data_IF_503693252223
#
_entry.id   IF_503693252223
#
_cell.length_a   1.000
_cell.length_b   1.000
_cell.length_c   1.000
_cell.angle_alpha   90.00
_cell.angle_beta   90.00
_cell.angle_gamma   90.00
#
_symmetry.space_group_name_H-M   'P 1'
#
loop_
_entity.id
_entity.type
_entity.pdbx_description
1 polymer ?
#
# COMPACT_ATOMS: atom_id res chain seq x y z
N UNK A 1 -2.47 -24.69 1.39
CA UNK A 1 -2.94 -23.06 1.37
C UNK A 1 -4.71 -22.98 1.43
N UNK A 2 -5.47 -21.55 2.66
CA UNK A 2 -6.28 -21.87 2.52
C UNK A 2 -6.28 -20.59 1.04
N UNK A 3 -6.80 -20.50 0.06
CA UNK A 3 -7.08 -18.96 -0.42
C UNK A 3 -8.91 -18.63 -0.24
N UNK A 4 -8.83 -17.33 -0.95
CA UNK A 4 -10.26 -16.65 -0.83
C UNK A 4 -10.50 -15.29 0.44
N UNK A 5 -11.17 -14.59 1.38
CA UNK A 5 -11.28 -13.73 1.96
C UNK A 5 -11.26 -14.41 3.28
N UNK A 6 -10.52 -13.50 4.07
CA UNK A 6 -10.74 -13.99 5.10
C UNK A 6 -11.28 -12.58 6.38
N UNK A 7 -12.26 -12.86 7.43
CA UNK A 7 -12.79 -12.26 8.02
C UNK A 7 -11.88 -11.69 9.56
N UNK A 8 -10.75 -12.44 9.98
CA UNK A 8 -9.98 -12.16 10.87
C UNK A 8 -8.64 -12.33 10.95
N UNK A 9 -7.91 -11.56 11.72
CA UNK A 9 -6.27 -11.73 11.25
C UNK A 9 -5.60 -13.79 11.23
N UNK A 10 -4.89 -13.73 10.08
CA UNK A 10 -4.49 -15.13 9.62
C UNK A 10 -3.04 -15.76 10.65
N UNK A 11 -2.73 -14.69 11.05
CA UNK A 11 -1.21 -14.88 11.95
C UNK A 11 -0.26 -15.35 10.97
N UNK A 12 0.53 -15.73 11.25
CA UNK A 12 1.99 -15.96 10.71
C UNK A 12 2.35 -16.23 9.83
N UNK A 13 2.45 -16.02 8.03
CA UNK A 13 2.73 -16.16 7.06
C UNK A 13 4.03 -17.18 7.10
N UNK A 14 3.69 -18.99 7.03
CA UNK A 14 4.80 -19.62 6.94
C UNK A 14 5.10 -20.43 5.47
N UNK A 15 5.39 -19.23 4.79
CA UNK A 15 5.75 -19.59 3.84
C UNK A 15 7.29 -20.70 3.35
N UNK A 16 8.05 -20.81 4.32
CA UNK A 16 8.97 -22.05 4.03
C UNK A 16 8.43 -23.29 4.03
N UNK A 17 7.19 -23.42 4.59
CA UNK A 17 6.64 -24.38 4.43
C UNK A 17 5.66 -24.96 3.20
N UNK A 18 5.58 -24.28 2.28
CA UNK A 18 4.84 -24.19 1.17
C UNK A 18 6.24 -25.59 0.04
N UNK A 19 4.71 -26.29 -0.87
CA UNK A 19 5.43 -27.27 -1.65
C UNK A 19 5.15 -25.86 -3.26
N UNK A 20 6.64 -25.39 -3.31
CA UNK A 20 6.82 -24.69 -4.04
C UNK A 20 6.87 -25.37 -5.51
N UNK A 21 5.86 -25.29 -6.47
CA UNK A 21 6.43 -26.08 -7.88
C UNK A 21 6.59 -24.99 -8.74
N UNK A 22 6.82 -25.61 -10.06
CA UNK A 22 7.06 -24.97 -11.18
C UNK A 22 5.62 -24.87 -11.96
N UNK A 23 5.56 -24.06 -12.98
CA UNK A 23 4.20 -23.91 -13.27
C UNK A 23 4.08 -25.52 -14.42
N UNK A 24 5.05 -26.31 -14.24
CA UNK A 24 4.45 -27.64 -15.10
C UNK A 24 4.28 -28.55 -14.05
N UNK A 25 4.37 -28.02 -12.72
CA UNK A 25 4.00 -29.05 -11.90
C UNK A 25 5.05 -29.81 -10.88
N UNK A 26 6.34 -29.34 -11.40
CA UNK A 26 7.88 -30.01 -10.83
C UNK A 26 8.06 -28.88 -9.70
N UNK A 27 8.57 -30.44 -8.48
CA UNK A 27 8.67 -29.60 -7.08
C UNK A 27 9.91 -28.88 -7.39
N UNK A 28 10.03 -27.60 -6.60
CA UNK A 28 11.18 -26.93 -6.76
C UNK A 28 12.53 -27.17 -5.84
N UNK A 29 13.72 -27.04 -5.67
CA UNK A 29 14.53 -27.25 -4.68
C UNK A 29 13.92 -26.16 -3.73
N UNK A 30 14.59 -26.22 -2.30
CA UNK A 30 13.86 -25.56 -1.31
C UNK A 30 14.28 -24.48 -0.77
N UNK A 31 15.52 -23.83 -1.66
CA UNK A 31 15.61 -22.17 -1.66
C UNK A 31 15.31 -21.79 -2.27
N UNK A 32 14.24 -22.18 -3.13
CA UNK A 32 13.65 -21.52 -3.99
C UNK A 32 12.60 -20.66 -3.49
N UNK A 33 12.30 -21.23 -2.04
CA UNK A 33 11.22 -20.74 -1.14
C UNK A 33 11.63 -19.23 -0.66
N UNK A 34 12.85 -18.98 -0.32
CA UNK A 34 13.41 -17.87 0.03
C UNK A 34 13.99 -17.04 -0.99
N UNK A 35 14.22 -17.45 -2.30
CA UNK A 35 14.67 -16.13 -3.11
C UNK A 35 13.38 -15.73 -3.84
N UNK A 36 12.23 -16.86 -4.24
CA UNK A 36 11.29 -16.81 -5.47
C UNK A 36 9.93 -15.66 -4.49
N UNK A 37 10.05 -15.89 -2.73
CA UNK A 37 9.55 -15.09 -1.98
C UNK A 37 9.29 -13.32 -1.63
N UNK A 38 8.38 -13.03 -2.02
CA UNK A 38 7.85 -11.34 -2.16
C UNK A 38 7.61 -10.77 -0.88
N UNK A 39 7.69 -9.55 -0.14
CA UNK A 39 7.36 -9.13 0.90
C UNK A 39 7.37 -7.75 0.52
N UNK A 40 6.29 -7.06 0.41
CA UNK A 40 6.02 -5.42 0.43
C UNK A 40 5.26 -4.89 1.54
N UNK A 41 5.33 -3.91 2.48
CA UNK A 41 4.58 -3.24 3.14
C UNK A 41 4.70 -1.37 3.09
N UNK A 42 3.69 -0.87 2.98
CA UNK A 42 3.46 0.56 3.06
C UNK A 42 2.61 1.24 3.97
N UNK A 43 3.07 2.25 4.26
CA UNK A 43 2.13 2.85 5.39
C UNK A 43 2.69 4.31 5.05
N UNK A 44 1.09 5.08 4.97
CA UNK A 44 1.50 6.27 4.78
C UNK A 44 0.13 7.18 5.61
N UNK A 45 -0.48 8.67 5.71
CA UNK A 45 -1.03 9.15 5.90
C UNK A 45 -1.09 10.23 4.66
N UNK A 46 -2.53 10.64 4.65
CA UNK A 46 -2.68 11.59 3.71
C UNK A 46 -3.46 12.98 4.14
N UNK A 47 -3.99 13.86 4.18
CA UNK A 47 -4.50 15.30 4.10
C UNK A 47 -4.69 15.93 3.13
N UNK A 48 -5.40 17.56 3.32
CA UNK A 48 -5.34 18.07 2.30
C UNK A 48 -4.55 18.92 2.14
N UNK A 49 -3.11 18.92 3.29
CA UNK A 49 -1.98 19.95 2.82
C UNK A 49 -1.31 18.40 2.19
N UNK A 50 -0.88 17.16 2.82
CA UNK A 50 0.19 16.47 2.20
C UNK A 50 -0.28 14.77 1.91
N UNK A 51 0.95 14.47 1.72
CA UNK A 51 0.65 13.17 1.33
C UNK A 51 2.24 12.47 1.76
N UNK A 52 1.69 11.70 2.93
CA UNK A 52 3.10 10.72 3.18
C UNK A 52 3.25 9.54 2.99
N UNK A 53 4.16 8.55 2.42
CA UNK A 53 3.94 7.60 2.73
C UNK A 53 5.54 6.90 2.77
N UNK A 54 5.58 6.02 3.40
CA UNK A 54 6.73 4.87 3.52
C UNK A 54 6.24 3.42 2.60
N UNK A 55 7.33 2.95 2.02
CA UNK A 55 7.34 1.68 1.73
C UNK A 55 8.58 1.15 1.50
N UNK A 56 8.52 -0.66 2.18
CA UNK A 56 9.49 -1.57 1.97
C UNK A 56 9.49 -2.78 0.96
N UNK A 57 10.39 -2.89 0.34
CA UNK A 57 10.36 -4.09 -0.61
C UNK A 57 11.07 -5.32 0.02
N UNK A 58 11.21 -6.59 0.12
CA UNK A 58 11.96 -7.50 1.19
C UNK A 58 11.81 -8.64 0.33
N UNK A 59 12.99 -9.03 -0.56
CA UNK A 59 13.26 -10.28 -1.56
C UNK A 59 14.65 -10.50 -1.02
N UNK A 60 15.03 -12.05 -1.61
CA UNK A 60 16.22 -11.88 -1.59
C UNK A 60 17.20 -11.16 -2.55
N UNK A 61 16.94 -10.87 -3.84
CA UNK A 61 17.39 -10.21 -4.84
C UNK A 61 18.05 -8.85 -4.16
N UNK A 62 16.29 -8.40 -3.50
CA UNK A 62 16.41 -6.59 -3.04
C UNK A 62 15.94 -6.36 -1.96
N UNK A 63 16.46 -5.70 -0.88
CA UNK A 63 15.85 -5.17 0.34
C UNK A 63 15.88 -3.87 -0.05
N UNK A 64 15.39 -2.96 0.41
CA UNK A 64 14.84 -1.49 -0.16
C UNK A 64 13.57 -0.71 0.68
N UNK A 65 13.91 0.61 0.52
CA UNK A 65 13.24 1.39 1.05
C UNK A 65 12.79 2.79 0.56
N UNK A 66 11.71 3.26 -0.21
CA UNK A 66 11.55 4.58 0.16
C UNK A 66 10.79 5.43 0.63
N UNK A 67 10.77 6.59 1.14
CA UNK A 67 10.02 7.38 2.32
C UNK A 67 10.10 8.95 1.37
N UNK A 68 8.52 9.13 1.62
CA UNK A 68 8.32 11.11 1.03
C UNK A 68 7.44 11.45 1.57
N UNK A 69 7.30 12.98 1.78
CA UNK A 69 6.19 13.94 2.26
C UNK A 69 6.17 14.86 0.85
N UNK A 70 5.34 14.83 0.17
CA UNK A 70 4.65 15.41 -0.63
C UNK A 70 3.86 16.47 -0.39
N UNK A 71 3.93 18.05 -0.10
CA UNK A 71 2.79 19.22 0.48
C UNK A 71 1.79 19.47 -1.01
N UNK A 72 1.12 19.37 -0.89
CA UNK A 72 -0.26 20.25 -2.22
C UNK A 72 -0.11 21.82 -1.83
N UNK A 73 0.25 21.90 -0.66
CA UNK A 73 0.11 23.76 -0.83
C UNK A 73 1.74 24.04 -1.55
N UNK A 74 2.46 23.67 -1.68
CA UNK A 74 3.54 24.04 -2.18
C UNK A 74 3.80 23.39 -3.84
N UNK A 75 3.21 22.23 -3.85
CA UNK A 75 3.23 21.40 -4.96
C UNK A 75 4.59 20.54 -4.97
N UNK A 76 5.43 20.01 -4.16
CA UNK A 76 6.59 19.61 -4.15
C UNK A 76 6.59 18.77 -2.74
N UNK A 77 7.91 17.83 -3.21
CA UNK A 77 8.43 16.84 -1.86
C UNK A 77 9.21 18.22 -1.31
N UNK A 78 8.90 18.28 -0.05
CA UNK A 78 9.45 18.42 1.33
C UNK A 78 10.34 17.16 2.17
N UNK A 79 9.99 15.89 1.80
CA UNK A 79 10.74 14.97 2.24
C UNK A 79 11.18 13.82 0.52
N UNK A 80 11.91 13.16 0.20
CA UNK A 80 12.29 12.15 -0.50
C UNK A 80 13.54 11.30 -0.09
N UNK A 81 13.38 10.22 0.30
CA UNK A 81 14.52 9.58 0.52
C UNK A 81 14.22 7.97 0.08
N UNK A 82 15.27 7.55 -0.32
CA UNK A 82 15.71 6.32 -1.09
C UNK A 82 16.72 5.69 -0.54
N UNK A 83 16.60 4.14 0.07
CA UNK A 83 17.33 3.55 0.21
C UNK A 83 17.85 2.25 -0.18
N UNK A 84 18.99 1.27 -0.64
CA UNK A 84 18.89 0.30 -0.85
C UNK A 84 19.79 -0.56 0.16
N UNK A 85 19.57 -1.95 0.72
CA UNK A 85 20.21 -2.25 1.40
C UNK A 85 22.04 -2.40 1.61
N UNK A 86 22.86 -2.22 2.28
CA UNK A 86 24.39 -2.52 1.79
C UNK A 86 24.31 -3.74 2.52
N UNK A 87 26.09 -4.24 2.44
CA UNK A 87 26.92 -4.86 3.40
C UNK A 87 26.58 -4.40 5.07
N UNK A 88 26.42 -5.10 6.14
CA UNK A 88 26.03 -4.32 7.52
C UNK A 88 24.43 -4.06 7.83
N UNK A 89 24.38 -3.80 6.61
CA UNK A 89 22.43 -3.27 6.93
C UNK A 89 21.97 -4.24 7.37
N UNK A 90 20.72 -4.25 8.65
CA UNK A 90 19.64 -4.82 8.78
C UNK A 90 18.30 -4.88 8.39
N UNK A 91 18.09 -5.82 7.57
CA UNK A 91 16.32 -5.58 7.03
C UNK A 91 15.84 -7.12 7.62
N UNK A 92 14.65 -6.79 8.14
CA UNK A 92 13.58 -7.89 8.99
C UNK A 92 12.22 -7.67 7.96
N UNK A 93 12.26 -8.29 7.92
CA UNK A 93 10.46 -7.99 7.23
C UNK A 93 9.23 -8.79 7.87
N UNK A 94 8.07 -8.04 8.64
CA UNK A 94 7.14 -9.32 9.36
C UNK A 94 6.62 -10.21 8.61
N UNK A 95 6.29 -11.21 9.42
CA UNK A 95 5.26 -12.18 8.21
C UNK A 95 4.21 -12.83 9.00
N UNK A 96 3.63 -11.90 9.94
CA UNK A 96 2.50 -11.52 10.37
C UNK A 96 2.08 -9.76 10.42
N UNK A 97 1.06 -9.55 9.47
CA UNK A 97 1.00 -8.12 9.22
C UNK A 97 0.04 -7.52 10.79
N UNK A 98 -0.30 -8.31 11.55
CA UNK A 98 -1.24 -7.97 12.86
C UNK A 98 -0.92 -7.93 14.02
N UNK A 99 0.80 -8.63 14.07
CA UNK A 99 1.32 -8.97 15.58
C UNK A 99 3.00 -8.87 15.17
N UNK A 100 3.51 -8.25 14.04
CA UNK A 100 4.72 -8.73 13.86
C UNK A 100 5.67 -7.05 13.59
N UNK A 101 6.52 -6.86 13.35
CA UNK A 101 7.67 -5.70 13.75
C UNK A 101 8.12 -5.69 11.76
N UNK A 102 8.38 -5.13 11.08
CA UNK A 102 9.19 -4.48 9.90
C UNK A 102 10.40 -3.78 10.39
N UNK A 103 11.64 -4.17 10.56
CA UNK A 103 12.93 -3.32 10.96
C UNK A 103 14.01 -3.01 9.51
N UNK A 104 14.00 -2.16 9.15
CA UNK A 104 14.67 -1.90 8.19
C UNK A 104 15.77 -0.82 8.56
N UNK A 105 17.28 -0.75 8.78
CA UNK A 105 18.27 -0.19 9.12
C UNK A 105 19.59 -0.14 8.03
N UNK A 106 19.76 1.34 7.45
CA UNK A 106 20.44 1.57 6.17
C UNK A 106 21.72 2.43 6.94
N UNK A 107 22.89 2.22 7.35
CA UNK A 107 23.31 2.96 8.23
C UNK A 107 22.89 3.68 9.66
N UNK A 108 23.18 5.03 9.43
CA UNK A 108 22.05 5.21 10.56
C UNK A 108 20.56 5.83 10.36
N UNK A 109 20.30 5.42 9.18
CA UNK A 109 18.79 5.19 8.94
C UNK A 109 17.92 4.38 9.43
N UNK A 110 16.60 4.72 10.05
CA UNK A 110 16.12 3.29 10.74
C UNK A 110 14.37 3.90 10.38
N UNK A 111 14.02 2.58 9.80
CA UNK A 111 12.39 2.50 9.60
C UNK A 111 11.95 1.41 10.08
N UNK A 112 10.73 1.63 10.84
CA UNK A 112 9.99 0.54 11.67
C UNK A 112 9.09 0.24 11.50
N UNK A 113 8.29 -0.76 10.59
CA UNK A 113 6.50 -0.92 10.95
C UNK A 113 5.87 -2.02 11.71
N UNK A 114 5.37 -1.46 12.78
CA UNK A 114 4.81 -2.39 13.99
C UNK A 114 3.52 -2.98 13.72
N UNK A 115 3.03 -3.88 14.41
CA UNK A 115 1.42 -3.95 14.44
C UNK A 115 1.13 -4.75 15.50
N UNK A 116 0.33 -4.49 16.43
CA UNK A 116 0.12 -4.87 17.58
C UNK A 116 -1.17 -5.39 17.45
N UNK A 117 -0.85 -6.90 17.66
CA UNK A 117 -2.18 -7.59 17.56
C UNK A 117 -3.65 -6.97 18.79
N UNK A 118 -3.45 -6.77 20.21
CA UNK A 118 -4.12 -6.85 21.17
C UNK A 118 -5.29 -5.41 20.63
N UNK A 119 -4.35 -4.40 20.35
CA UNK A 119 -4.91 -3.28 19.57
C UNK A 119 -5.39 -3.07 18.71
N UNK A 120 -4.56 -4.12 17.60
CA UNK A 120 -4.72 -3.98 16.12
C UNK A 120 -4.37 -2.51 15.30
N UNK A 121 -3.55 -2.12 16.35
CA UNK A 121 -2.76 -0.93 16.04
C UNK A 121 -1.50 -0.88 15.32
N UNK A 122 -1.21 0.03 14.15
CA UNK A 122 0.35 -0.10 13.08
C UNK A 122 0.84 1.31 13.58
N UNK A 123 2.03 1.03 13.22
CA UNK A 123 3.12 2.33 14.11
C UNK A 123 3.96 2.17 12.35
N UNK A 124 4.38 3.45 11.95
CA UNK A 124 5.38 3.54 11.26
C UNK A 124 6.15 4.65 12.22
N UNK A 125 7.59 4.28 12.72
CA UNK A 125 8.80 5.08 13.38
C UNK A 125 9.83 5.16 12.32
N UNK A 126 10.08 6.42 12.25
CA UNK A 126 11.35 6.59 11.57
C UNK A 126 12.03 7.58 11.66
N UNK A 127 13.60 7.32 11.84
CA UNK A 127 14.59 8.23 12.62
C UNK A 127 15.95 8.13 11.37
N UNK A 128 16.04 9.23 10.96
CA UNK A 128 16.52 9.74 9.46
C UNK A 128 18.02 10.57 10.04
N UNK A 129 19.52 9.97 9.15
CA UNK A 129 20.54 10.78 9.28
C UNK A 129 20.40 12.34 9.56
N UNK A 130 19.35 13.27 8.56
CA UNK A 130 19.61 14.94 8.80
C UNK A 130 18.49 15.14 9.71
N UNK A 131 18.06 14.30 10.97
CA UNK A 131 16.97 14.90 11.80
C UNK A 131 15.81 14.16 11.68
N UNK A 132 15.44 13.85 10.53
CA UNK A 132 14.19 13.61 10.36
C UNK A 132 13.64 12.31 11.11
N UNK A 133 12.45 12.65 11.86
CA UNK A 133 11.67 12.03 12.70
C UNK A 133 10.30 11.75 11.99
N UNK A 134 9.73 10.87 11.85
CA UNK A 134 8.33 9.94 11.90
C UNK A 134 7.94 9.28 12.73
N UNK A 135 6.44 9.42 13.63
CA UNK A 135 5.80 8.55 14.17
C UNK A 135 4.18 8.78 14.01
N UNK A 136 3.89 7.69 12.70
CA UNK A 136 2.72 7.67 12.25
C UNK A 136 1.81 6.31 12.72
N UNK A 137 0.80 6.28 13.49
CA UNK A 137 -0.17 5.52 14.31
C UNK A 137 -1.78 5.97 13.63
N UNK A 138 -2.16 4.43 13.57
CA UNK A 138 -3.71 4.03 13.55
C UNK A 138 -4.29 3.11 14.44
N UNK A 139 -5.17 2.55 14.28
CA UNK A 139 -6.12 1.50 15.16
C UNK A 139 -7.51 0.78 13.87
N UNK A 140 -7.68 -0.48 13.89
CA UNK A 140 -8.45 -0.68 13.39
C UNK A 140 -9.72 -1.42 14.18
N UNK A 141 -9.31 -1.03 16.11
CA UNK A 141 -10.25 -1.69 16.47
C UNK A 141 -11.03 -0.33 17.35
N UNK A 142 -11.10 0.86 16.89
CA UNK A 142 -11.42 2.24 17.76
C UNK A 142 -11.31 3.34 16.11
N UNK A 143 -12.71 3.38 15.73
CA UNK A 143 -13.52 2.83 16.09
C UNK A 143 -13.22 1.29 14.77
N UNK A 144 -13.77 0.48 15.38
CA UNK A 144 -14.35 -0.68 14.49
C UNK A 144 -14.01 -0.81 12.89
N UNK A 145 -13.09 -1.70 12.65
CA UNK A 145 -12.60 -1.55 11.10
C UNK A 145 -12.69 -3.02 10.21
N UNK A 146 -13.55 -2.98 9.34
CA UNK A 146 -13.03 -4.02 8.68
C UNK A 146 -11.95 -4.36 7.19
N UNK A 147 -11.32 -4.83 7.91
CA UNK A 147 -9.54 -5.13 7.12
C UNK A 147 -9.95 -6.11 6.09
N UNK A 148 -9.13 -5.49 4.67
CA UNK A 148 -9.52 -6.82 3.81
C UNK A 148 -8.48 -7.14 4.13
N UNK A 149 -8.24 -8.81 3.93
CA UNK A 149 -7.64 -9.82 4.36
C UNK A 149 -7.79 -10.62 3.03
N UNK A 150 -6.80 -10.88 1.82
CA UNK A 150 -6.75 -12.32 0.75
C UNK A 150 -6.34 -12.70 0.94
N UNK A 151 -6.14 -14.06 0.59
CA UNK A 151 -5.19 -14.70 -0.37
C UNK A 151 -5.32 -15.23 -1.81
N UNK A 152 -5.17 -14.94 -2.71
CA UNK A 152 -5.16 -15.11 -4.18
C UNK A 152 -4.16 -16.28 -5.20
N UNK A 153 -4.51 -17.06 -5.67
CA UNK A 153 -3.77 -17.75 -6.65
C UNK A 153 -3.06 -16.50 -7.53
N UNK A 154 -2.02 -16.95 -7.88
CA UNK A 154 -0.66 -16.39 -8.61
C UNK A 154 -0.03 -17.25 -9.48
N UNK A 155 -0.38 -17.07 -10.57
CA UNK A 155 -0.21 -17.61 -11.56
C UNK A 155 -0.43 -19.53 -11.22
N UNK A 156 0.52 -20.01 -12.56
CA UNK A 156 0.27 -21.53 -11.85
C UNK A 156 0.58 -22.09 -10.98
N UNK A 157 1.58 -21.75 -9.99
CA UNK A 157 2.35 -22.22 -9.09
C UNK A 157 2.21 -21.50 -7.82
N UNK A 158 2.05 -20.16 -7.84
CA UNK A 158 2.41 -18.62 -6.90
C UNK A 158 1.03 -18.54 -6.05
N UNK A 159 1.46 -17.59 -5.05
CA UNK A 159 0.34 -17.22 -4.24
C UNK A 159 0.34 -16.01 -3.90
N UNK A 160 -0.44 -14.97 -3.44
CA UNK A 160 -0.47 -13.83 -2.99
C UNK A 160 -1.35 -13.46 -2.00
N UNK A 161 -0.68 -13.26 -0.62
CA UNK A 161 -1.42 -12.15 0.17
C UNK A 161 -1.44 -10.79 0.23
N UNK A 162 -2.86 -10.24 0.57
CA UNK A 162 -2.74 -8.89 0.74
C UNK A 162 -3.55 -8.35 1.81
N UNK A 163 -2.99 -7.31 2.40
CA UNK A 163 -3.99 -7.01 3.80
C UNK A 163 -3.87 -5.27 3.43
N UNK A 164 -5.70 -4.51 3.44
CA UNK A 164 -5.53 -3.37 2.53
C UNK A 164 -6.46 -2.60 3.85
N UNK A 165 -6.10 -1.86 4.75
CA UNK A 165 -6.35 -0.38 5.32
C UNK A 165 -6.58 1.07 4.42
N UNK A 166 -7.42 0.96 4.50
CA UNK A 166 -7.98 2.96 4.10
C UNK A 166 -8.73 3.64 5.15
N UNK A 167 -8.53 4.93 5.06
CA UNK A 167 -9.88 5.67 5.92
C UNK A 167 -10.12 5.61 7.23
N UNK A 168 -9.13 5.23 7.71
CA UNK A 168 -8.83 5.37 9.33
C UNK A 168 -8.23 6.68 9.94
N UNK A 169 -8.35 7.41 10.74
CA UNK A 169 -7.64 8.48 11.26
C UNK A 169 -6.08 8.22 11.75
N UNK A 170 -5.66 9.27 11.61
CA UNK A 170 -3.78 9.04 11.61
C UNK A 170 -3.30 9.98 12.80
N UNK A 171 -2.73 9.21 13.32
CA UNK A 171 -2.26 10.18 14.67
C UNK A 171 -0.51 9.95 14.87
N UNK A 172 0.06 11.29 15.49
CA UNK A 172 1.26 11.38 15.51
C UNK A 172 2.01 12.01 14.63
N UNK A 173 3.31 12.50 14.23
CA UNK A 173 3.55 13.59 13.53
C UNK A 173 4.73 13.19 12.92
N UNK A 174 5.17 14.24 11.75
CA UNK A 174 6.58 14.34 11.47
C UNK A 174 6.89 15.46 11.00
N UNK A 175 8.58 15.70 11.80
CA UNK A 175 9.49 16.74 11.92
C UNK A 175 10.33 16.23 11.24
N UNK A 176 11.70 17.73 10.97
CA UNK A 176 12.80 17.65 10.20
C UNK A 176 12.71 18.85 10.02
N UNK A 177 14.18 19.35 8.93
CA UNK A 177 14.22 20.35 8.54
C UNK A 177 13.19 21.18 7.52
N UNK A 178 12.11 20.76 7.58
CA UNK A 178 10.96 20.52 6.50
C UNK A 178 10.19 21.61 7.75
N UNK A 179 10.13 21.13 9.51
CA UNK A 179 9.30 22.04 9.86
C UNK A 179 8.62 20.18 10.95
N UNK A 180 7.49 20.68 10.80
CA UNK A 180 6.26 19.85 12.20
C UNK A 180 4.91 19.85 10.86
N UNK A 181 4.72 18.16 10.75
CA UNK A 181 2.81 18.10 10.37
C UNK A 181 2.54 17.27 11.90
N UNK A 182 1.65 17.51 12.49
CA UNK A 182 0.70 16.92 13.47
C UNK A 182 -0.51 16.39 12.25
N UNK A 183 -0.61 15.11 12.55
CA UNK A 183 -1.12 14.35 11.68
C UNK A 183 -2.91 14.96 12.12
N UNK A 184 -3.17 14.71 13.51
CA UNK A 184 -4.79 15.03 14.12
C UNK A 184 -5.18 16.43 13.91
N UNK A 185 -4.38 17.40 13.78
CA UNK A 185 -4.32 18.93 13.40
C UNK A 185 -4.53 19.24 12.05
N UNK A 186 -4.27 18.10 11.18
CA UNK A 186 -4.02 18.41 9.50
C UNK A 186 -5.09 17.36 9.42
N UNK A 187 -6.15 16.98 10.12
CA UNK A 187 -7.08 15.99 9.73
C UNK A 187 -6.56 14.42 8.83
N UNK A 188 -5.60 14.56 9.03
CA UNK A 188 -5.38 13.11 7.78
C UNK A 188 -5.58 12.03 8.35
N UNK A 189 -5.76 11.33 7.46
CA UNK A 189 -6.05 9.57 7.26
C UNK A 189 -4.67 8.78 7.07
N UNK A 190 -4.94 7.38 7.43
CA UNK A 190 -4.14 6.35 7.35
C UNK A 190 -4.25 5.58 6.72
N UNK A 191 -3.09 5.23 5.79
CA UNK A 191 -3.59 3.90 4.93
C UNK A 191 -2.01 2.80 5.28
N UNK A 192 -2.94 1.82 5.31
CA UNK A 192 -1.66 0.68 5.18
C UNK A 192 -1.76 -0.92 3.89
N UNK A 193 -1.01 -1.23 3.12
CA UNK A 193 -0.69 -2.04 2.08
C UNK A 193 0.23 -3.03 2.80
N UNK A 194 0.14 -4.39 2.67
CA UNK A 194 0.80 -5.56 3.17
C UNK A 194 0.50 -6.12 1.98
N UNK A 195 1.66 -6.84 1.36
CA UNK A 195 1.64 -7.62 0.45
C UNK A 195 2.72 -9.15 0.64
N UNK A 196 2.42 -10.28 0.93
CA UNK A 196 3.23 -11.23 0.84
C UNK A 196 2.88 -12.15 0.00
N UNK A 197 4.34 -13.31 -0.49
CA UNK A 197 3.53 -14.31 -1.39
C UNK A 197 4.87 -14.68 -2.42
N UNK A 198 4.42 -15.89 -3.37
CA UNK A 198 5.38 -15.63 -4.38
C UNK A 198 4.59 -15.68 -5.90
N UNK A 199 5.04 -14.11 -6.05
CA UNK A 199 4.20 -13.40 -7.09
C UNK A 199 4.89 -14.26 -8.45
N UNK A 200 3.88 -13.01 -9.41
CA UNK A 200 4.44 -13.54 -10.73
C UNK A 200 5.81 -12.86 -11.27
N UNK A 201 7.03 -13.44 -11.91
CA UNK A 201 7.95 -13.04 -12.42
C UNK A 201 8.10 -12.00 -12.79
N UNK A 202 6.72 -11.78 -13.81
CA UNK A 202 6.73 -10.16 -14.26
C UNK A 202 5.40 -9.94 -13.72
N UNK A 203 5.44 -8.75 -12.61
CA UNK A 203 4.27 -8.07 -11.97
C UNK A 203 3.69 -6.92 -12.46
N UNK A 204 2.57 -7.03 -12.87
CA UNK A 204 2.18 -5.21 -13.41
C UNK A 204 1.25 -4.91 -12.46
N UNK A 205 0.92 -3.99 -11.95
CA UNK A 205 -0.41 -3.36 -11.49
C UNK A 205 -0.54 -1.49 -11.50
N UNK A 206 -1.89 -1.21 -11.90
CA UNK A 206 -2.05 -0.04 -11.76
C UNK A 206 -2.77 0.10 -9.82
N UNK A 207 -2.77 1.01 -9.22
CA UNK A 207 -3.40 1.17 -8.21
C UNK A 207 -4.23 2.19 -8.03
N UNK A 208 -5.47 2.52 -6.97
CA UNK A 208 -5.76 3.62 -6.57
C UNK A 208 -5.94 3.65 -5.28
N UNK A 209 -5.71 4.64 -4.49
CA UNK A 209 -6.00 4.68 -3.01
C UNK A 209 -5.92 6.11 -2.48
N UNK A 210 -6.94 6.13 -1.73
CA UNK A 210 -7.55 7.32 -0.66
C UNK A 210 -7.76 7.07 0.39
N UNK A 211 -8.02 8.04 0.98
CA UNK A 211 -8.24 7.95 3.11
C UNK A 211 -8.38 9.61 3.29
N UNK A 212 -9.69 9.45 3.14
CA UNK A 212 -10.03 10.71 4.47
C UNK A 212 -11.80 11.29 4.91
N UNK A 213 -12.10 12.55 5.16
CA UNK A 213 -13.76 12.70 5.52
C UNK A 213 -14.16 13.64 4.29
N UNK A 214 -15.51 12.94 4.03
CA UNK A 214 -16.32 13.30 3.41
C UNK A 214 -17.14 14.96 4.58
N UNK A 215 -17.64 15.37 3.30
CA UNK A 215 -18.35 17.13 3.84
C UNK A 215 -19.39 16.17 5.01
N UNK A 216 -19.33 15.76 5.16
CA UNK A 216 -20.48 15.54 6.33
C UNK A 216 -20.21 14.26 7.57
N UNK A 217 -18.87 14.63 7.25
CA UNK A 217 -18.10 13.80 8.65
C UNK A 217 -17.69 12.40 8.33
N UNK A 218 -17.90 11.82 7.41
CA UNK A 218 -17.96 10.40 7.22
C UNK A 218 -16.64 10.00 6.78
N UNK A 219 -15.87 8.84 7.62
CA UNK A 219 -14.33 8.38 7.24
C UNK A 219 -14.83 7.71 5.75
N UNK A 220 -13.99 7.79 4.62
CA UNK A 220 -13.75 7.07 3.56
C UNK A 220 -12.50 6.98 3.24
N UNK A 221 -12.11 5.79 2.57
CA UNK A 221 -11.31 4.78 2.17
C UNK A 221 -11.51 3.86 1.04
N UNK A 222 -10.40 3.93 0.35
CA UNK A 222 -10.52 3.07 -1.46
C UNK A 222 -9.59 2.17 -1.50
N UNK A 223 -9.53 1.31 -1.56
CA UNK A 223 -8.45 0.45 -2.18
C UNK A 223 -9.14 -0.43 -3.30
N UNK A 224 -8.87 0.53 -4.83
CA UNK A 224 -8.55 -0.61 -6.06
C UNK A 224 -7.46 -0.55 -6.72
N UNK A 225 -7.26 -2.09 -7.25
CA UNK A 225 -5.72 -1.89 -8.30
C UNK A 225 -6.40 -3.04 -9.49
N UNK A 226 -6.11 -3.21 -10.23
CA UNK A 226 -6.04 -3.63 -11.86
C UNK A 226 -4.95 -4.30 -12.33
N UNK A 227 -4.47 -5.65 -12.76
CA UNK A 227 -3.58 -6.02 -13.16
C UNK A 227 -2.72 -7.01 -11.83
N UNK A 228 -3.31 -7.30 -10.70
CA UNK A 228 -2.48 -8.08 -9.48
C UNK A 228 -4.17 -8.10 -8.35
N UNK A 229 -4.06 -9.65 -8.21
CA UNK A 229 -4.96 -10.50 -7.60
C UNK A 229 -6.46 -10.18 -7.90
N UNK A 230 -6.44 -10.80 -9.20
CA UNK A 230 -7.41 -10.78 -9.73
C UNK A 230 -7.95 -12.53 -10.33
N UNK A 231 -7.38 -13.60 -9.69
CA UNK A 231 -7.51 -14.92 -9.69
C UNK A 231 -9.08 -15.08 -8.63
N UNK A 232 -9.82 -15.09 -8.49
CA UNK A 232 -10.84 -15.74 -8.16
C UNK A 232 -11.71 -14.86 -6.91
N UNK A 233 -11.18 -14.09 -6.78
CA UNK A 233 -10.90 -12.96 -5.93
C UNK A 233 -10.47 -11.39 -6.33
N UNK A 234 -10.48 -10.34 -5.66
CA UNK A 234 -10.34 -8.91 -6.11
C UNK A 234 -9.66 -8.44 -5.20
N UNK A 235 -8.64 -7.15 -4.88
CA UNK A 235 -8.40 -6.41 -3.88
C UNK A 235 -9.56 -5.54 -3.37
N UNK A 236 -9.99 -5.11 -4.79
CA UNK A 236 -11.03 -3.74 -4.97
C UNK A 236 -12.51 -3.72 -3.80
N UNK A 237 -12.33 -2.44 -2.81
CA UNK A 237 -13.03 -2.24 -2.22
C UNK A 237 -12.49 -1.09 -1.86
N UNK A 238 -13.99 -0.15 -0.84
CA UNK A 238 -14.01 0.82 -0.46
C UNK A 238 -14.37 0.94 1.22
N UNK A 239 -14.34 1.37 1.96
CA UNK A 239 -14.80 1.60 3.61
C UNK A 239 -15.35 2.92 3.78
N UNK A 240 -16.63 2.94 4.79
CA UNK A 240 -17.40 4.00 4.89
C UNK A 240 -17.29 3.57 6.57
N UNK A 241 -16.86 4.95 7.00
CA UNK A 241 -16.93 4.30 8.25
C UNK A 241 -16.31 2.95 8.79
N UNK A 242 -15.23 2.65 8.00
CA UNK A 242 -14.83 1.34 8.66
C UNK A 242 -15.22 0.22 8.23
N UNK A 243 -16.46 -0.10 7.63
CA UNK A 243 -17.08 -1.04 7.13
C UNK A 243 -16.80 -1.05 5.77
N UNK A 244 -16.51 -2.18 5.11
CA UNK A 244 -16.44 -2.37 4.06
C UNK A 244 -17.11 -3.04 3.23
N UNK A 245 -17.29 -2.02 1.42
CA UNK A 245 -17.79 -2.76 0.47
C UNK A 245 -16.71 -3.38 -0.77
N UNK A 246 -16.88 -3.92 -0.52
CA UNK A 246 -16.52 -5.13 -1.85
C UNK A 246 -16.96 -4.40 -3.44
N UNK A 247 -15.69 -4.35 -4.05
CA UNK A 247 -16.22 -4.04 -5.55
C UNK A 247 -15.78 -5.11 -6.17
N UNK A 248 -16.31 -5.31 -7.55
CA UNK A 248 -15.54 -6.03 -8.50
C UNK A 248 -14.52 -5.69 -9.33
N UNK A 249 -14.00 -6.07 -10.23
CA UNK A 249 -12.84 -5.76 -10.93
C UNK A 249 -13.17 -3.88 -11.51
N UNK A 250 -11.90 -3.17 -11.08
CA UNK A 250 -11.67 -2.17 -11.31
C UNK A 250 -10.90 -1.78 -12.71
N UNK A 251 -11.28 -0.79 -13.77
CA UNK A 251 -10.06 -0.34 -14.59
C UNK A 251 -9.93 1.24 -13.90
N UNK A 252 -8.37 1.35 -14.41
CA UNK A 252 -7.79 3.02 -14.20
C UNK A 252 -7.45 2.98 -15.95
N UNK A 253 -7.99 4.11 -16.08
CA UNK A 253 -7.50 4.32 -17.71
C UNK A 253 -6.71 5.59 -17.39
N UNK A 254 -5.72 6.07 -17.97
CA UNK A 254 -4.98 6.65 -17.79
C UNK A 254 -4.43 7.15 -19.12
N UNK A 255 -3.51 8.45 -19.12
CA UNK A 255 -2.84 8.53 -20.57
C UNK A 255 -1.24 7.99 -20.00
N UNK A 256 -0.37 6.99 -20.92
CA UNK A 256 1.10 6.58 -20.23
C UNK A 256 2.19 7.54 -21.32
N UNK A 257 1.69 8.45 -21.72
CA UNK A 257 2.36 9.09 -22.38
C UNK A 257 2.52 10.57 -21.58
N UNK A 258 1.87 10.86 -21.02
CA UNK A 258 1.10 11.88 -20.01
C UNK A 258 0.05 11.65 -18.18
N UNK A 259 1.07 11.10 -17.44
CA UNK A 259 0.96 10.87 -16.34
C UNK A 259 0.12 11.91 -15.79
N UNK A 260 0.33 13.23 -15.86
CA UNK A 260 -0.26 14.11 -15.11
C UNK A 260 -1.58 13.91 -15.40
N UNK A 261 -2.06 13.98 -16.92
CA UNK A 261 -3.48 13.96 -17.25
C UNK A 261 -4.15 13.24 -16.34
N UNK A 262 -5.60 13.83 -16.43
CA UNK A 262 -6.50 13.17 -15.14
C UNK A 262 -6.58 11.13 -15.66
N UNK A 263 -6.81 10.54 -14.41
CA UNK A 263 -6.76 9.03 -14.35
C UNK A 263 -8.51 8.57 -14.54
N UNK A 264 -8.81 7.88 -15.00
CA UNK A 264 -10.59 7.47 -14.77
C UNK A 264 -10.46 6.53 -14.39
N UNK A 265 -11.01 5.87 -12.99
CA UNK A 265 -11.44 4.72 -12.12
C UNK A 265 -12.81 4.16 -12.24
N UNK A 266 -12.72 3.60 -12.50
CA UNK A 266 -14.23 2.66 -12.75
C UNK A 266 -14.31 1.43 -12.10
N UNK A 267 -15.41 0.94 -11.53
CA UNK A 267 -15.87 -0.97 -11.23
C UNK A 267 -16.87 -1.30 -12.38
N UNK A 268 -16.77 -2.65 -12.09
CA UNK A 268 -17.64 -3.46 -13.67
C UNK A 268 -19.29 -3.58 -12.76
N UNK A 269 -18.98 -3.48 -11.31
CA UNK A 269 -20.03 -3.43 -10.79
C UNK A 269 -20.81 -2.15 -10.88
N UNK A 270 -20.42 -0.92 -11.06
CA UNK A 270 -20.82 0.08 -10.84
C UNK A 270 -20.52 1.04 -9.70
N UNK A 271 -19.99 0.53 -8.31
CA UNK A 271 -19.83 1.15 -7.28
C UNK A 271 -18.95 2.32 -7.20
N UNK A 272 -17.68 1.79 -8.07
CA UNK A 272 -16.78 3.21 -8.39
C UNK A 272 -17.09 4.05 -9.63
N UNK A 273 -16.74 4.93 -8.99
CA UNK A 273 -16.65 6.28 -10.53
C UNK A 273 -16.10 7.25 -9.82
N UNK A 274 -15.18 7.47 -10.37
CA UNK A 274 -13.94 8.21 -9.81
C UNK A 274 -13.08 8.78 -11.15
N UNK A 275 -12.87 10.10 -11.00
CA UNK A 275 -11.39 10.96 -11.58
C UNK A 275 -10.36 11.17 -10.77
N UNK A 276 -9.52 10.87 -10.68
CA UNK A 276 -8.43 11.42 -9.84
C UNK A 276 -7.61 12.36 -11.05
N UNK A 277 -7.08 13.93 -10.43
CA UNK A 277 -6.46 14.65 -10.88
C UNK A 277 -5.31 15.09 -10.48
N UNK A 278 -3.84 14.56 -11.15
CA UNK A 278 -2.60 14.75 -10.44
C UNK A 278 -2.25 16.28 -10.28
N UNK A 279 -1.04 16.08 -9.03
CA UNK A 279 -1.09 17.35 -8.77
C UNK A 279 1.19 17.46 -8.55
N UNK A 280 1.65 16.21 -8.48
CA UNK A 280 2.73 15.98 -8.55
C UNK A 280 2.83 14.15 -8.27
N UNK A 281 4.13 14.14 -9.02
CA UNK A 281 4.91 12.67 -8.77
C UNK A 281 5.93 12.02 -8.00
N UNK A 282 5.71 11.19 -7.85
CA UNK A 282 7.30 10.48 -7.49
C UNK A 282 7.86 9.13 -8.58
N UNK A 283 8.75 9.11 -9.25
CA UNK A 283 9.21 8.35 -10.08
C UNK A 283 10.56 7.70 -9.97
N UNK A 284 10.28 6.34 -9.85
CA UNK A 284 11.42 5.38 -9.92
C UNK A 284 11.18 4.45 -10.71
N UNK A 285 12.68 4.73 -11.99
CA UNK A 285 12.76 3.44 -12.72
C UNK A 285 14.42 2.96 -12.54
N UNK A 286 14.42 1.39 -12.93
CA UNK A 286 15.70 1.19 -12.77
C UNK A 286 16.02 0.11 -13.31
N UNK A 287 16.72 -0.53 -13.83
CA UNK A 287 17.05 -2.19 -14.56
C UNK A 287 18.66 -2.58 -14.07
N UNK A 288 18.26 -3.91 -13.70
CA UNK A 288 19.80 -4.37 -13.75
C UNK A 288 19.15 -5.81 -14.38
N UNK A 289 20.24 -6.75 -14.00
CA UNK A 289 20.27 -8.40 -14.58
C UNK A 289 18.92 -9.27 -13.84
N UNK A 290 19.37 -8.84 -12.19
CA UNK A 290 17.71 -9.16 -11.25
C UNK A 290 17.16 -8.56 -11.27
N UNK A 291 16.81 -7.31 -11.63
CA UNK A 291 15.13 -6.42 -11.39
C UNK A 291 14.82 -5.79 -12.42
N UNK A 292 14.20 -5.53 -12.95
CA UNK A 292 13.51 -4.51 -13.51
C UNK A 292 12.07 -3.73 -13.06
N UNK A 293 12.42 -2.48 -12.57
CA UNK A 293 11.06 -1.77 -12.55
C UNK A 293 10.98 0.09 -12.95
N UNK A 294 9.64 -0.03 -13.20
CA UNK A 294 9.01 1.34 -13.66
C UNK A 294 8.26 1.80 -12.70
N UNK A 295 8.43 2.23 -12.11
CA UNK A 295 7.38 3.23 -10.95
C UNK A 295 7.08 4.62 -11.11
N UNK A 296 5.99 4.82 -11.23
CA UNK A 296 5.39 5.93 -10.84
C UNK A 296 3.84 6.00 -9.98
N UNK A 297 3.92 6.89 -9.05
CA UNK A 297 2.73 7.01 -7.85
C UNK A 297 2.73 8.60 -8.19
N UNK A 298 1.39 8.81 -8.68
CA UNK A 298 1.14 10.17 -8.51
C UNK A 298 0.00 10.63 -7.32
N UNK A 299 0.05 11.78 -7.37
CA UNK A 299 -0.64 12.30 -5.93
C UNK A 299 -1.48 13.50 -6.64
N UNK A 300 -2.35 13.37 -5.45
CA UNK A 300 -3.53 14.11 -6.39
C UNK A 300 -5.07 14.22 -5.70
N UNK A 301 -6.25 14.54 -6.38
CA UNK A 301 -7.58 14.47 -6.01
C UNK A 301 -8.23 13.81 -6.12
N UNK A 302 -9.11 13.09 -5.65
CA UNK A 302 -10.43 12.05 -6.25
C UNK A 302 -11.45 13.44 -6.19
N UNK A 303 -12.45 12.66 -7.42
CA UNK A 303 -13.55 13.22 -7.62
C UNK A 303 -14.54 12.31 -8.24
N UNK A 304 -15.58 12.17 -7.30
CA UNK A 304 -16.62 11.19 -8.48
C UNK A 304 -18.12 10.88 -7.07
N UNK A 305 -18.29 9.49 -7.57
CA UNK A 305 -18.95 8.95 -6.63
C UNK A 305 -19.05 7.33 -6.18
N UNK A 306 -18.92 7.00 -4.74
CA UNK A 306 -18.93 5.74 -4.45
C UNK A 306 -20.08 5.34 -4.01
N UNK A 307 -20.75 4.08 -4.56
CA UNK A 307 -21.94 3.33 -4.08
C UNK A 307 -22.44 2.14 -3.29
N UNK A 308 -22.91 2.18 -2.40
CA UNK A 308 -22.64 0.58 -1.72
C UNK A 308 -23.58 -0.25 -2.53
N UNK A 309 -23.58 -1.77 -1.31
CA UNK A 309 -24.59 -2.09 -1.90
C UNK A 309 -26.25 -2.26 -2.32
N UNK A 310 -26.50 -0.99 -1.35
CA UNK A 310 -27.71 -1.03 -1.91
C UNK A 310 -28.10 0.52 -2.06
N UNK A 311 -27.01 0.75 -3.24
CA UNK A 311 -27.22 1.75 -3.97
C UNK A 311 -26.80 3.58 -3.25
N UNK A 312 -27.06 3.27 -1.90
CA UNK A 312 -26.02 4.75 -1.38
C UNK A 312 -25.06 5.37 -2.08
N UNK A 313 -25.56 6.72 -2.51
CA UNK A 313 -24.14 7.51 -3.41
C UNK A 313 -23.41 8.19 -2.36
N UNK A 314 -22.18 7.97 -2.27
CA UNK A 314 -21.22 8.95 -1.57
C UNK A 314 -20.53 9.83 -2.31
N UNK A 315 -20.92 11.25 -2.48
CA UNK A 315 -19.91 12.07 -3.28
C UNK A 315 -18.53 12.44 -2.78
N UNK A 316 -17.67 12.34 -3.65
CA UNK A 316 -16.16 12.38 -3.50
C UNK A 316 -16.40 13.80 -4.42
N UNK A 317 -15.60 14.83 -3.50
CA UNK A 317 -15.31 16.19 -4.03
C UNK A 317 -13.95 16.54 -4.12
N UNK A 318 -12.94 16.58 -3.39
CA UNK A 318 -11.55 16.48 -3.85
C UNK A 318 -11.07 16.18 -2.78
N UNK A 319 -10.79 14.30 -2.71
CA UNK A 319 -10.30 13.31 -1.86
C UNK A 319 -8.93 13.34 -2.01
N UNK A 320 -8.07 13.68 -1.45
CA UNK A 320 -6.67 13.38 -1.25
C UNK A 320 -6.01 12.08 -1.16
N UNK A 321 -5.16 11.36 -2.21
CA UNK A 321 -4.91 10.14 -2.32
C UNK A 321 -3.85 10.01 -3.33
N UNK A 322 -3.58 8.84 -3.89
CA UNK A 322 -2.65 8.86 -5.22
C UNK A 322 -2.91 7.54 -5.97
N UNK A 323 -2.77 7.61 -7.22
CA UNK A 323 -2.35 6.32 -8.18
C UNK A 323 -0.85 6.37 -8.37
N UNK A 324 -1.03 4.82 -8.82
CA UNK A 324 0.02 4.19 -9.24
C UNK A 324 0.11 3.42 -10.56
N UNK A 325 1.25 3.49 -11.21
CA UNK A 325 1.45 2.27 -12.05
C UNK A 325 2.93 1.36 -12.21
N UNK A 326 3.23 0.35 -12.06
CA UNK A 326 4.64 -0.14 -11.21
C UNK A 326 4.26 -1.65 -12.16
N UNK A 327 5.34 -1.52 -13.29
CA UNK A 327 5.69 -2.88 -13.51
C UNK A 327 7.27 -3.56 -12.89
N UNK A 328 7.16 -4.29 -12.00
CA UNK A 328 8.22 -5.39 -11.90
C UNK A 328 8.98 -6.62 -12.22
N UNK A 329 10.10 -7.22 -12.76
CA UNK A 329 10.70 -8.36 -12.78
C UNK A 329 11.33 -8.47 -12.22
N UNK A 330 11.46 -9.91 -11.25
CA UNK A 330 12.15 -10.30 -9.95
C UNK A 330 13.12 -11.20 -10.63
#
# INVERSE_FOLDING_TARGET
>A
MKKGLFGAPIGPIHYRGYRLKSPLGALLPEERRESDFKGFQFLGAVSARFALGCAVTYSAALKSAFLYIFDFSENRFVLERRFGARQGDECRFALDPDAGESLFRFGENRIVMCAEKETLSKKLDVCLDDGTAISLSFSESKPGFETLRLCTQTGAAGWTYAQKVAGVTAEGEASGPFGRYDFAALGACAHHDYTAGFLRPETYWNWACFSGRAANGALLGLNVSNGVNETGQTENCFWVNGAMVKCDHAMIDFDDENLEAPWRISSQDGKVDLTFTPAGGYHATGESEKIASNFHQMFGFFKGVLKDGDGKAFDIAAMPGFTETQYLRW
#
